data_IF_083628758639
#
_entry.id   IF_083628758639
#
_cell.length_a   1.000
_cell.length_b   1.000
_cell.length_c   1.000
_cell.angle_alpha   90.00
_cell.angle_beta   90.00
_cell.angle_gamma   90.00
#
_symmetry.space_group_name_H-M   'P 1'
#
loop_
_entity.id
_entity.type
_entity.pdbx_description
1 polymer ?
#
# COMPACT_ATOMS: atom_id res chain seq x y z
N UNK A 1 -41.36 -57.07 14.12
CA UNK A 1 -41.00 -58.17 13.83
C UNK A 1 -40.53 -58.41 12.52
N UNK A 2 -39.07 -59.04 12.51
CA UNK A 2 -38.36 -59.07 11.05
C UNK A 2 -39.18 -59.03 10.02
N UNK A 3 -38.28 -57.86 8.97
CA UNK A 3 -38.51 -57.68 7.37
C UNK A 3 -37.04 -58.12 7.11
N UNK A 4 -36.64 -59.66 6.52
CA UNK A 4 -36.06 -59.78 6.14
C UNK A 4 -36.22 -59.89 4.29
N UNK A 5 -35.40 -59.81 3.44
CA UNK A 5 -35.37 -60.22 2.24
C UNK A 5 -34.16 -59.38 1.19
N UNK A 6 -33.26 -59.68 1.16
CA UNK A 6 -32.33 -59.52 -0.01
C UNK A 6 -32.49 -60.60 -1.56
N UNK A 7 -32.37 -59.72 -1.95
CA UNK A 7 -32.04 -60.17 -3.80
C UNK A 7 -33.04 -59.34 -4.63
N UNK A 8 -32.26 -58.58 -5.95
CA UNK A 8 -31.01 -58.86 -6.23
C UNK A 8 -31.55 -58.60 -7.53
N UNK A 9 -30.62 -57.79 -8.66
CA UNK A 9 -30.38 -57.20 -10.09
C UNK A 9 -29.94 -56.19 -10.42
N UNK A 10 -29.17 -55.99 -11.87
CA UNK A 10 -29.04 -54.98 -12.73
C UNK A 10 -27.96 -54.45 -12.10
N UNK A 11 -26.78 -54.60 -12.26
CA UNK A 11 -25.79 -54.41 -13.24
C UNK A 11 -25.79 -53.46 -14.55
N UNK A 12 -25.09 -52.72 -14.80
CA UNK A 12 -24.46 -52.39 -15.57
C UNK A 12 -24.67 -50.56 -15.84
N UNK A 13 -24.17 -49.31 -15.49
CA UNK A 13 -24.06 -48.37 -15.81
C UNK A 13 -22.33 -48.38 -15.85
N UNK A 14 -21.71 -48.51 -17.47
CA UNK A 14 -20.66 -48.43 -17.51
C UNK A 14 -20.13 -46.68 -18.61
N UNK A 15 -19.58 -45.82 -17.27
CA UNK A 15 -18.85 -44.84 -18.60
C UNK A 15 -19.30 -44.71 -20.08
N UNK A 16 -19.33 -42.67 -19.83
CA UNK A 16 -19.38 -42.09 -20.68
C UNK A 16 -19.24 -40.64 -20.07
N UNK A 17 -17.88 -40.53 -19.49
CA UNK A 17 -17.55 -39.08 -19.28
C UNK A 17 -16.37 -38.86 -20.06
N UNK A 18 -16.20 -38.79 -21.14
CA UNK A 18 -15.86 -38.25 -22.33
C UNK A 18 -16.06 -36.84 -22.93
N UNK A 19 -15.27 -36.27 -22.97
CA UNK A 19 -15.14 -34.85 -23.85
C UNK A 19 -16.07 -33.94 -23.53
N UNK A 20 -16.15 -32.81 -22.31
CA UNK A 20 -16.05 -31.68 -22.69
C UNK A 20 -14.49 -31.03 -22.95
N UNK A 21 -13.50 -31.41 -23.57
CA UNK A 21 -12.51 -30.78 -23.59
C UNK A 21 -12.73 -29.15 -24.06
N UNK A 22 -12.45 -28.35 -23.77
CA UNK A 22 -12.56 -26.63 -24.23
C UNK A 22 -11.45 -26.58 -24.81
N UNK A 23 -10.85 -27.13 -25.90
CA UNK A 23 -9.74 -26.66 -26.15
C UNK A 23 -8.99 -25.36 -26.21
N UNK A 24 -9.02 -24.54 -25.45
CA UNK A 24 -8.60 -22.98 -25.44
C UNK A 24 -7.31 -22.84 -26.00
N UNK A 25 -7.56 -22.90 -27.42
CA UNK A 25 -6.13 -22.35 -27.90
C UNK A 25 -5.94 -21.13 -27.47
N UNK A 26 -4.74 -21.38 -26.76
CA UNK A 26 -3.63 -20.14 -25.69
C UNK A 26 -2.72 -19.82 -27.00
N UNK A 27 -3.75 -18.80 -27.67
CA UNK A 27 -2.72 -17.81 -28.57
C UNK A 27 -1.74 -17.63 -27.52
N UNK A 28 -0.76 -18.03 -27.21
CA UNK A 28 0.19 -17.23 -25.71
C UNK A 28 1.41 -16.13 -26.61
N UNK A 29 0.83 -15.24 -27.48
CA UNK A 29 1.36 -14.06 -28.00
C UNK A 29 1.18 -13.24 -28.22
N UNK A 30 -0.27 -12.51 -28.20
CA UNK A 30 -1.11 -11.52 -28.26
C UNK A 30 -1.72 -11.01 -27.09
N UNK A 31 -1.93 -11.72 -26.45
CA UNK A 31 -2.77 -11.07 -25.09
C UNK A 31 -2.11 -10.24 -24.48
N UNK A 32 -0.49 -10.55 -24.13
CA UNK A 32 0.00 -9.59 -23.18
C UNK A 32 0.79 -8.06 -23.93
N UNK A 33 0.56 -7.85 -24.58
CA UNK A 33 1.05 -7.36 -25.95
C UNK A 33 0.05 -6.01 -26.47
N UNK A 34 -1.42 -6.39 -26.30
CA UNK A 34 -2.79 -6.02 -26.40
C UNK A 34 -2.75 -5.33 -24.86
N UNK A 35 -2.70 -6.30 -23.56
CA UNK A 35 -2.55 -5.15 -22.34
C UNK A 35 -2.31 -4.06 -22.47
N UNK A 36 -0.52 -4.62 -22.45
CA UNK A 36 0.23 -2.77 -22.90
C UNK A 36 -0.07 -1.80 -23.66
N UNK A 37 -0.75 -1.87 -24.34
CA UNK A 37 -0.73 -1.17 -25.96
C UNK A 37 -2.08 -0.55 -25.34
N UNK A 38 -2.91 -0.92 -24.92
CA UNK A 38 -4.74 -0.69 -24.27
C UNK A 38 -4.22 0.50 -22.88
N UNK A 39 -3.52 -0.08 -22.15
CA UNK A 39 -2.77 0.57 -21.05
C UNK A 39 -2.26 1.85 -21.26
N UNK A 40 -1.25 1.84 -21.73
CA UNK A 40 -0.84 2.95 -22.83
C UNK A 40 -1.84 4.30 -23.10
N UNK A 41 -2.82 3.46 -23.99
CA UNK A 41 -3.86 4.68 -24.59
C UNK A 41 -4.29 4.97 -23.39
N UNK A 42 -5.05 4.32 -22.68
CA UNK A 42 -5.28 4.35 -21.30
C UNK A 42 -4.80 5.57 -20.73
N UNK A 43 -3.51 5.62 -20.51
CA UNK A 43 -3.00 6.67 -19.93
C UNK A 43 -2.97 7.78 -20.91
N UNK A 44 -2.53 7.63 -21.78
CA UNK A 44 -2.47 9.09 -23.22
C UNK A 44 -4.09 9.73 -22.79
N UNK A 45 -4.97 8.53 -22.83
CA UNK A 45 -6.27 9.65 -22.52
C UNK A 45 -6.89 10.02 -21.29
N UNK A 46 -5.42 9.73 -20.12
CA UNK A 46 -5.64 10.24 -18.64
C UNK A 46 -7.00 9.56 -17.99
N UNK A 47 -7.03 8.52 -18.44
CA UNK A 47 -8.60 7.50 -17.63
C UNK A 47 -7.68 6.42 -16.70
N UNK A 48 -6.53 6.49 -16.64
CA UNK A 48 -5.62 5.38 -15.93
C UNK A 48 -4.38 6.90 -15.38
N UNK A 49 -4.13 6.38 -14.18
CA UNK A 49 -3.24 7.37 -13.89
C UNK A 49 -1.77 6.98 -14.43
N UNK A 50 -0.80 7.18 -15.08
CA UNK A 50 0.51 6.97 -15.21
C UNK A 50 1.42 6.66 -13.91
N UNK A 51 1.93 5.64 -13.80
CA UNK A 51 3.00 4.95 -12.73
C UNK A 51 4.04 5.52 -12.50
N UNK A 52 4.21 5.74 -13.58
CA UNK A 52 5.45 6.54 -13.74
C UNK A 52 5.98 7.82 -13.67
N UNK A 53 4.56 8.68 -13.77
CA UNK A 53 5.02 10.32 -13.32
C UNK A 53 3.98 10.09 -11.96
N UNK A 54 4.15 9.33 -11.19
CA UNK A 54 3.69 9.81 -9.87
C UNK A 54 5.07 10.36 -8.58
N UNK A 55 4.29 11.53 -8.17
CA UNK A 55 5.14 12.44 -7.36
C UNK A 55 4.50 11.95 -5.59
N UNK A 56 5.16 11.51 -4.89
CA UNK A 56 4.92 11.47 -3.55
C UNK A 56 5.04 12.75 -2.87
N UNK A 57 5.17 14.15 -3.46
CA UNK A 57 5.15 15.39 -2.51
C UNK A 57 4.02 15.54 -1.83
N UNK A 58 3.84 16.40 -0.80
CA UNK A 58 2.74 16.18 -0.29
C UNK A 58 1.95 16.09 1.29
N UNK A 59 0.98 16.70 1.50
CA UNK A 59 0.05 16.58 2.93
C UNK A 59 -0.57 15.55 2.67
N UNK A 60 -0.91 14.30 3.50
CA UNK A 60 -1.73 13.24 3.55
C UNK A 60 -2.17 13.22 5.19
N UNK A 61 -3.90 12.73 5.35
CA UNK A 61 -4.31 12.62 6.14
C UNK A 61 -5.36 12.01 6.26
N UNK A 62 -5.50 11.25 7.45
CA UNK A 62 -6.90 10.54 7.74
C UNK A 62 -7.25 10.73 8.78
N UNK A 63 -8.58 11.49 8.75
CA UNK A 63 -9.47 11.89 10.00
C UNK A 63 -10.13 10.56 10.48
N UNK A 64 -10.65 10.37 11.53
CA UNK A 64 -10.64 9.31 12.13
C UNK A 64 -11.51 9.36 13.68
N UNK A 65 -12.42 8.83 14.32
CA UNK A 65 -12.93 8.86 15.88
C UNK A 65 -11.77 8.64 17.03
N UNK A 66 -10.79 8.19 16.16
CA UNK A 66 -9.50 8.02 17.71
C UNK A 66 -8.37 8.99 17.27
N UNK A 67 -8.45 10.15 16.03
CA UNK A 67 -7.47 11.16 16.09
C UNK A 67 -7.33 11.29 14.37
N UNK A 68 -6.11 11.40 13.72
CA UNK A 68 -5.78 12.31 12.72
C UNK A 68 -4.39 11.03 12.77
N UNK A 69 -4.54 10.58 11.63
CA UNK A 69 -3.38 9.99 10.83
C UNK A 69 -2.65 11.33 9.64
N UNK A 70 -1.14 11.17 9.96
CA UNK A 70 -0.62 12.24 8.83
C UNK A 70 0.66 11.64 8.51
N UNK A 71 0.68 11.86 7.36
CA UNK A 71 1.68 11.97 6.37
C UNK A 71 2.24 12.68 5.79
N UNK A 72 3.63 12.93 5.72
CA UNK A 72 4.09 14.18 4.90
C UNK A 72 5.45 13.63 3.70
N UNK A 73 5.90 14.20 2.85
CA UNK A 73 6.98 13.98 1.74
C UNK A 73 7.20 15.16 1.12
N UNK A 74 8.25 15.55 1.29
CA UNK A 74 9.04 16.84 0.70
C UNK A 74 10.15 16.19 -0.06
N UNK A 75 9.83 16.69 -1.82
CA UNK A 75 11.00 15.95 -2.57
C UNK A 75 12.29 16.86 -2.61
N UNK A 76 13.22 16.11 -2.58
CA UNK A 76 14.55 16.56 -2.47
C UNK A 76 15.19 16.62 -4.21
N UNK A 77 16.25 17.05 -3.97
CA UNK A 77 17.12 17.46 -5.51
C UNK A 77 17.68 16.32 -5.94
N UNK A 78 17.94 15.11 -4.82
CA UNK A 78 18.34 14.06 -5.67
C UNK A 78 17.20 12.85 -6.05
N UNK A 79 15.92 13.14 -5.90
CA UNK A 79 15.03 12.64 -6.48
C UNK A 79 14.29 11.71 -5.35
N UNK A 80 15.09 11.79 -3.92
CA UNK A 80 14.56 11.23 -2.85
C UNK A 80 13.64 12.14 -1.93
N UNK A 81 13.07 11.36 -1.32
CA UNK A 81 11.88 12.55 -0.33
C UNK A 81 12.03 12.46 0.86
N UNK A 82 12.44 13.20 1.65
CA UNK A 82 12.21 13.73 3.02
C UNK A 82 10.66 13.43 3.46
N UNK A 83 10.62 12.33 4.49
CA UNK A 83 9.25 12.28 5.30
C UNK A 83 8.76 12.03 6.48
N UNK A 84 7.72 12.15 6.86
CA UNK A 84 7.43 11.97 8.40
C UNK A 84 5.97 11.33 8.26
N UNK A 85 5.83 10.57 9.61
CA UNK A 85 4.61 9.77 9.63
C UNK A 85 4.17 9.78 11.12
N UNK A 86 2.57 9.62 11.35
CA UNK A 86 2.11 9.77 12.37
C UNK A 86 0.51 8.72 12.62
N UNK A 87 0.50 7.57 12.79
CA UNK A 87 -0.27 7.02 12.34
C UNK A 87 -1.40 6.76 14.62
N UNK A 88 -2.38 7.26 14.07
CA UNK A 88 -3.22 7.27 15.70
C UNK A 88 -4.12 5.96 15.74
N UNK A 89 -4.29 5.94 16.97
CA UNK A 89 -4.98 5.03 17.94
C UNK A 89 -5.46 4.89 19.12
N UNK A 90 -6.21 6.25 19.15
CA UNK A 90 -6.60 6.65 20.03
C UNK A 90 -6.02 8.38 20.85
N UNK A 91 -6.33 8.61 22.16
CA UNK A 91 -5.56 9.68 22.80
C UNK A 91 -4.07 9.38 23.11
N UNK A 92 -3.73 7.83 23.54
CA UNK A 92 -2.31 7.99 24.08
C UNK A 92 -1.69 6.74 22.85
N UNK A 93 -1.93 6.26 22.03
CA UNK A 93 -1.55 4.97 21.23
C UNK A 93 -1.03 5.91 19.84
N UNK A 94 0.26 5.72 19.64
CA UNK A 94 0.51 6.38 18.03
C UNK A 94 1.98 5.25 17.64
N UNK A 95 2.09 5.37 16.75
CA UNK A 95 3.07 5.41 15.61
C UNK A 95 3.40 6.93 15.09
N UNK A 96 4.91 7.26 15.31
CA UNK A 96 5.67 8.63 14.87
C UNK A 96 7.03 8.69 14.77
N UNK A 97 7.63 8.94 13.55
CA UNK A 97 8.98 9.13 12.72
C UNK A 97 9.20 9.64 11.75
N UNK A 98 10.36 9.93 11.24
CA UNK A 98 10.82 10.10 10.69
C UNK A 98 12.00 9.83 9.42
N UNK A 99 12.35 10.13 8.32
CA UNK A 99 12.95 9.22 7.54
C UNK A 99 13.00 9.86 5.98
N UNK A 100 13.29 8.69 5.30
CA UNK A 100 13.46 9.34 3.81
C UNK A 100 12.91 8.08 2.95
N UNK A 101 12.27 8.30 2.09
CA UNK A 101 11.64 7.26 0.99
C UNK A 101 12.13 7.72 -0.43
N UNK A 102 11.76 6.50 -1.28
CA UNK A 102 11.92 6.44 -2.64
C UNK A 102 10.73 5.86 -3.14
N UNK A 103 10.40 6.19 -4.41
CA UNK A 103 9.10 6.10 -5.22
C UNK A 103 9.45 5.66 -6.48
N UNK A 104 8.86 4.54 -6.26
CA UNK A 104 9.43 3.50 -8.21
C UNK A 104 8.33 3.09 -8.51
N UNK A 105 7.63 3.13 -9.51
CA UNK A 105 6.41 2.69 -10.28
C UNK A 105 5.59 2.36 -8.98
N UNK A 106 4.96 3.66 -8.14
CA UNK A 106 3.99 3.31 -7.36
C UNK A 106 3.94 2.79 -5.61
N UNK A 107 5.76 2.04 -6.01
CA UNK A 107 5.84 1.24 -4.43
C UNK A 107 7.09 2.60 -3.99
N UNK A 108 6.51 2.53 -2.48
CA UNK A 108 7.23 3.38 -1.51
C UNK A 108 8.10 2.29 -0.74
N UNK A 109 9.28 3.05 -0.74
CA UNK A 109 10.35 2.19 0.16
C UNK A 109 10.80 3.54 1.13
N UNK A 110 10.42 3.25 2.27
CA UNK A 110 10.44 3.98 3.58
C UNK A 110 12.24 3.81 4.36
N UNK A 111 12.75 4.30 5.00
CA UNK A 111 13.70 4.10 6.24
C UNK A 111 13.34 5.56 7.11
N UNK A 112 12.85 4.86 8.24
CA UNK A 112 11.95 5.69 9.21
C UNK A 112 12.78 5.90 10.96
N UNK A 113 12.77 6.43 11.40
CA UNK A 113 13.22 6.59 12.83
C UNK A 113 12.42 7.58 13.71
N UNK A 114 12.57 7.14 14.91
CA UNK A 114 12.08 8.28 16.03
C UNK A 114 13.27 8.93 16.96
N UNK A 115 14.50 8.25 16.92
CA UNK A 115 15.38 8.51 17.45
C UNK A 115 16.93 8.42 16.46
N UNK A 116 17.75 8.37 16.95
CA UNK A 116 19.35 8.20 16.34
C UNK A 116 19.71 6.69 16.49
N UNK A 117 18.84 5.83 16.89
CA UNK A 117 19.47 4.28 17.30
C UNK A 117 19.12 2.95 16.79
N UNK A 118 17.80 3.01 16.44
CA UNK A 118 17.21 2.43 15.59
C UNK A 118 15.75 2.39 13.96
N UNK A 119 16.18 1.75 13.21
CA UNK A 119 16.01 1.86 11.62
C UNK A 119 14.58 0.94 11.76
N UNK A 120 13.58 2.16 11.29
CA UNK A 120 12.08 1.12 10.19
C UNK A 120 12.82 0.86 8.87
N UNK A 121 12.97 0.40 8.41
CA UNK A 121 12.37 -0.13 6.94
C UNK A 121 10.88 -0.66 6.30
N UNK A 122 10.51 -0.27 5.91
CA UNK A 122 8.94 -0.79 5.40
C UNK A 122 8.67 -0.09 3.59
N UNK A 123 7.57 -1.09 3.38
CA UNK A 123 7.24 -0.54 2.07
C UNK A 123 5.76 0.00 2.26
N UNK A 124 5.07 0.49 1.16
CA UNK A 124 3.91 1.07 1.23
C UNK A 124 3.77 1.19 -0.25
N UNK A 125 2.66 1.64 -1.10
CA UNK A 125 2.19 1.39 -2.41
C UNK A 125 1.82 2.83 -2.68
N UNK A 126 1.76 3.68 -3.37
CA UNK A 126 1.04 5.03 -3.95
C UNK A 126 0.53 5.43 -5.39
N UNK A 127 -1.14 5.60 -4.95
CA UNK A 127 -1.52 5.62 -6.35
C UNK A 127 -2.20 6.90 -7.04
N UNK A 128 -1.22 7.37 -6.47
CA UNK A 128 -1.63 8.95 -6.72
C UNK A 128 -2.69 9.55 -5.76
N UNK A 129 -3.56 8.94 -5.08
CA UNK A 129 -4.47 9.53 -3.92
C UNK A 129 -4.21 8.95 -2.85
N UNK A 130 -3.47 8.20 -2.38
CA UNK A 130 -3.75 6.68 -1.06
C UNK A 130 -1.98 6.75 -1.03
N UNK A 131 -1.55 6.84 0.34
CA UNK A 131 -0.55 6.00 0.52
C UNK A 131 -0.81 4.72 1.33
N UNK A 132 -0.46 3.72 1.11
CA UNK A 132 -1.24 1.93 1.65
C UNK A 132 0.53 1.81 1.99
N UNK A 133 0.88 1.48 3.71
CA UNK A 133 1.54 0.68 4.30
C UNK A 133 1.09 -0.67 4.06
N UNK A 134 2.40 -1.54 3.72
CA UNK A 134 2.12 -2.91 3.81
C UNK A 134 1.20 -3.78 4.94
N UNK A 135 0.69 -4.79 4.87
CA UNK A 135 0.00 -4.96 5.88
C UNK A 135 0.72 -6.05 6.92
N UNK A 136 2.45 -6.02 6.48
CA UNK A 136 3.04 -6.50 7.76
C UNK A 136 4.24 -5.24 7.70
N UNK A 137 4.96 -5.51 8.84
CA UNK A 137 6.28 -4.77 8.74
C UNK A 137 6.84 -5.04 9.85
N UNK A 138 8.50 -4.47 9.50
CA UNK A 138 9.71 -5.64 10.50
C UNK A 138 9.39 -5.28 11.81
N UNK A 139 9.81 -5.88 12.46
CA UNK A 139 9.65 -5.78 13.95
C UNK A 139 10.48 -4.48 14.63
N UNK A 140 11.46 -3.99 13.78
CA UNK A 140 12.32 -2.98 14.31
C UNK A 140 11.36 -1.66 14.09
N UNK A 141 10.36 -1.50 13.56
CA UNK A 141 8.90 -0.64 13.50
C UNK A 141 8.62 -0.66 14.64
N UNK A 142 8.42 -1.69 15.45
CA UNK A 142 8.65 -1.05 17.32
C UNK A 142 8.80 -0.14 17.64
N UNK A 143 10.11 0.22 17.29
CA UNK A 143 10.80 1.69 18.05
C UNK A 143 10.22 2.83 17.09
N UNK A 144 9.13 2.80 16.37
CA UNK A 144 8.46 3.98 15.66
C UNK A 144 7.02 4.11 16.67
N UNK A 145 6.69 3.01 17.67
CA UNK A 145 5.42 2.90 17.98
C UNK A 145 5.25 2.37 19.55
N UNK A 146 3.97 3.04 20.05
CA UNK A 146 3.40 3.10 21.44
C UNK A 146 3.57 1.45 21.79
N UNK A 147 3.16 0.61 23.05
CA UNK A 147 2.92 -0.40 23.01
C UNK A 147 1.48 -0.37 22.38
N UNK A 148 1.63 -2.16 21.45
CA UNK A 148 0.52 -2.20 20.86
C UNK A 148 -0.10 -1.53 20.12
N UNK A 149 0.34 -0.57 19.46
CA UNK A 149 0.63 0.32 18.20
C UNK A 149 1.50 -0.78 16.51
N UNK A 150 1.18 -0.23 15.78
CA UNK A 150 2.07 -0.43 14.39
C UNK A 150 1.61 -0.07 13.25
N UNK A 151 2.63 0.24 12.30
CA UNK A 151 2.34 0.79 11.24
C UNK A 151 1.55 0.10 10.09
N UNK A 152 1.68 -1.44 10.35
CA UNK A 152 1.36 -2.47 9.30
C UNK A 152 -0.52 -2.01 8.67
N UNK A 153 -0.42 -1.95 7.62
CA UNK A 153 -2.12 -2.05 6.79
C UNK A 153 -2.41 -0.42 7.22
N UNK A 154 -2.10 0.63 7.69
CA UNK A 154 -2.29 2.03 7.60
C UNK A 154 -2.43 2.44 6.05
N UNK A 155 -3.55 3.68 6.11
CA UNK A 155 -3.76 3.94 5.10
C UNK A 155 -3.82 5.43 5.03
N UNK A 156 -3.48 6.30 4.31
CA UNK A 156 -3.56 7.77 4.47
C UNK A 156 -4.02 8.41 3.41
N UNK A 157 -4.63 9.18 2.86
CA UNK A 157 -5.24 9.70 1.81
C UNK A 157 -4.07 10.89 1.58
N UNK A 158 -3.97 11.48 0.12
CA UNK A 158 -3.12 12.56 -0.20
C UNK A 158 -4.63 13.55 0.03
N UNK A 159 -4.18 14.78 0.65
CA UNK A 159 -4.93 15.70 0.52
C UNK A 159 -4.24 17.07 -0.19
N UNK A 160 -3.39 17.78 -0.71
CA UNK A 160 -2.49 18.48 -1.10
C UNK A 160 -0.94 18.10 -1.49
N UNK A 161 -0.71 18.65 -2.87
CA UNK A 161 0.58 17.67 -3.13
C UNK A 161 1.93 18.73 -3.29
N UNK A 162 1.13 19.97 -2.76
CA UNK A 162 2.38 21.09 -2.17
C UNK A 162 3.11 21.11 -1.58
N UNK A 163 4.80 21.55 -1.42
CA UNK A 163 5.60 21.18 -0.91
C UNK A 163 5.13 22.19 0.42
N UNK A 164 4.63 23.36 0.15
CA UNK A 164 3.99 24.28 1.46
C UNK A 164 2.94 23.48 2.43
N UNK A 165 2.28 22.45 1.93
CA UNK A 165 1.32 21.38 2.70
C UNK A 165 2.13 20.83 3.23
N UNK A 166 2.88 19.82 2.61
CA UNK A 166 3.81 18.82 3.76
C UNK A 166 4.75 19.62 4.73
N UNK A 167 4.84 20.63 4.49
CA UNK A 167 5.71 21.70 5.81
C UNK A 167 5.02 22.00 7.29
N UNK A 168 4.01 21.35 6.83
CA UNK A 168 2.81 22.41 7.98
C UNK A 168 2.32 20.93 8.71
N UNK A 169 2.94 19.66 8.49
CA UNK A 169 2.93 18.36 8.42
C UNK A 169 3.06 18.37 10.56
N UNK A 170 1.86 18.66 11.14
CA UNK A 170 2.35 18.06 12.39
C UNK A 170 2.39 17.13 12.93
N UNK A 171 3.77 16.78 14.05
CA UNK A 171 3.61 15.59 14.69
C UNK A 171 2.45 15.29 16.46
N UNK A 172 2.51 14.32 17.01
CA UNK A 172 2.23 14.55 18.49
C UNK A 172 3.50 15.03 19.33
N UNK A 173 4.36 14.09 19.03
CA UNK A 173 5.68 14.70 20.40
C UNK A 173 6.77 15.29 18.89
N UNK A 174 6.26 15.00 18.10
CA UNK A 174 7.61 16.06 17.02
C UNK A 174 6.89 17.17 16.32
N UNK A 175 7.00 18.36 16.38
CA UNK A 175 6.76 19.59 15.83
C UNK A 175 6.49 19.73 14.87
N UNK A 176 7.66 19.01 13.78
CA UNK A 176 7.16 19.00 12.32
C UNK A 176 7.65 17.35 11.78
N UNK A 177 6.42 16.98 11.14
CA UNK A 177 7.48 15.67 10.77
C UNK A 177 7.76 15.87 9.12
N UNK A 178 8.28 16.86 8.15
CA UNK A 178 8.65 16.84 7.32
C UNK A 178 9.11 18.59 7.59
N UNK A 179 10.30 18.94 7.56
CA UNK A 179 11.17 20.21 7.78
C UNK A 179 11.72 20.19 5.76
N UNK A 180 12.02 21.60 5.81
CA UNK A 180 12.38 21.98 4.51
C UNK A 180 13.80 22.44 5.08
N UNK A 181 15.10 21.67 4.10
CA UNK A 181 15.93 21.75 4.39
C UNK A 181 17.30 23.26 4.45
N UNK A 182 15.91 24.49 3.58
CA UNK A 182 16.69 25.74 3.94
C UNK A 182 16.18 26.56 4.94
N UNK A 183 15.12 25.69 6.45
CA UNK A 183 15.32 26.69 7.17
C UNK A 183 16.69 26.20 8.08
N UNK A 184 17.49 25.25 7.50
CA UNK A 184 18.82 25.65 8.37
C UNK A 184 20.04 26.53 8.60
#
# INVERSE_FOLDING_TARGET
>A
MRLARISALSLTVVLIVSACGVEFNSDEGGAADSGKSLDEAAIAAGIIVDPEALDLQGLYERDSGYGKDRFCAIRQESGRYDVGVLAVFGESIQCEGRGVASLDAGNVRMTLRRDKEETCELTATFDGAMLKIAGEVADSCAALCSPRASLAGVEIPLIDNSKDAATKAKGRDIDRLCEDESDQ
#
